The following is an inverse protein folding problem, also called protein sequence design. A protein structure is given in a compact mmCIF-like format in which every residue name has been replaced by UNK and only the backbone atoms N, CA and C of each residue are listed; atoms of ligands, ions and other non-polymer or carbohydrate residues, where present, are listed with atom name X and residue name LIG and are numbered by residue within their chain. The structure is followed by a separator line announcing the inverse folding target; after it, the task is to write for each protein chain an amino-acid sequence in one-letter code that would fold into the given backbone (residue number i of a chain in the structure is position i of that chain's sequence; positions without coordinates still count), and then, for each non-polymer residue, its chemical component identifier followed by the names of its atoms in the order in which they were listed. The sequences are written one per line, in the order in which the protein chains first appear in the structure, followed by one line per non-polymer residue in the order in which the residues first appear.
data_IF_374606744856
#
_entry.id   IF_374606744856
#
_cell.length_a   1.000
_cell.length_b   1.000
_cell.length_c   1.000
_cell.angle_alpha   90.00
_cell.angle_beta   90.00
_cell.angle_gamma   90.00
#
_symmetry.space_group_name_H-M   'P 1'
#
loop_
_entity.id
_entity.type
_entity.pdbx_description
1 polymer ?
#
# COMPACT_ATOMS: atom_id res chain seq x y z
N UNK A 1 9.52 -67.55 3.49
CA UNK A 1 8.94 -66.70 4.74
C UNK A 1 8.22 -65.13 4.48
N UNK A 2 7.32 -65.03 4.57
CA UNK A 2 6.14 -64.21 4.25
C UNK A 2 5.84 -62.86 5.62
N UNK A 3 6.80 -62.08 5.64
CA UNK A 3 6.79 -60.95 6.59
C UNK A 3 5.65 -60.32 6.07
N UNK A 4 4.37 -60.25 6.78
CA UNK A 4 3.36 -59.41 6.44
C UNK A 4 3.05 -58.15 7.29
N UNK A 5 3.36 -56.72 7.24
CA UNK A 5 3.63 -56.17 8.06
C UNK A 5 1.59 -54.66 7.80
N UNK A 6 1.03 -55.09 9.22
CA UNK A 6 0.01 -54.67 8.97
C UNK A 6 -0.14 -53.13 9.56
N UNK A 7 -0.36 -52.30 8.62
CA UNK A 7 -0.73 -50.81 8.94
C UNK A 7 -0.99 -50.05 7.90
N UNK A 8 -2.32 -50.59 7.64
CA UNK A 8 -3.43 -49.81 6.91
C UNK A 8 -3.83 -48.59 7.76
N UNK A 9 -3.03 -47.44 7.28
CA UNK A 9 -3.76 -46.35 8.19
C UNK A 9 -4.31 -45.19 6.95
N UNK A 10 -5.68 -45.08 6.75
CA UNK A 10 -6.26 -44.49 5.60
C UNK A 10 -6.14 -43.25 5.04
N UNK A 11 -5.56 -43.28 4.25
CA UNK A 11 -5.42 -41.60 3.27
C UNK A 11 -6.94 -40.95 3.25
N UNK A 12 -6.72 -40.07 4.32
CA UNK A 12 -7.94 -39.03 4.16
C UNK A 12 -7.34 -38.29 2.95
N UNK A 13 -7.97 -38.31 1.72
CA UNK A 13 -7.58 -36.80 0.85
C UNK A 13 -8.32 -35.36 1.69
N UNK A 14 -7.38 -34.78 2.54
CA UNK A 14 -7.75 -33.33 2.47
C UNK A 14 -7.73 -32.76 0.93
N UNK A 15 -8.58 -32.60 -0.07
CA UNK A 15 -8.43 -31.89 -1.16
C UNK A 15 -8.29 -30.25 -0.59
N UNK A 16 -6.96 -29.96 0.02
CA UNK A 16 -6.62 -28.51 -0.02
C UNK A 16 -6.61 -28.23 -1.74
N UNK A 17 -7.71 -27.96 -2.06
CA UNK A 17 -7.75 -26.83 -2.94
C UNK A 17 -6.85 -25.90 -3.15
N UNK A 18 -5.51 -26.15 -3.27
CA UNK A 18 -4.70 -24.77 -3.57
C UNK A 18 -5.57 -23.80 -5.05
N UNK A 19 -6.31 -23.42 -4.78
CA UNK A 19 -7.08 -22.44 -5.31
C UNK A 19 -5.28 -21.38 -5.30
N UNK A 20 -4.64 -21.75 -6.10
CA UNK A 20 -3.74 -20.50 -6.46
C UNK A 20 -4.42 -20.16 -7.11
N UNK A 21 -4.71 -18.73 -6.50
CA UNK A 21 -5.00 -17.15 -7.19
C UNK A 21 -3.58 -16.97 -8.16
N UNK A 22 -3.81 -17.29 -8.83
CA UNK A 22 -3.18 -16.91 -10.41
C UNK A 22 -3.11 -15.65 -10.60
N UNK A 23 -3.66 -14.45 -9.64
CA UNK A 23 -3.99 -12.85 -9.62
C UNK A 23 -2.51 -12.78 -8.97
N UNK A 24 -1.15 -12.67 -9.13
CA UNK A 24 -0.41 -11.65 -8.34
C UNK A 24 0.16 -11.19 -9.50
N UNK A 25 0.30 -10.21 -9.80
CA UNK A 25 0.74 -9.66 -10.96
C UNK A 25 1.98 -9.09 -9.77
N UNK A 26 3.25 -9.71 -10.42
CA UNK A 26 4.38 -9.03 -9.66
C UNK A 26 4.49 -7.64 -8.95
N UNK A 27 5.29 -7.47 -8.07
CA UNK A 27 5.19 -6.70 -6.94
C UNK A 27 4.86 -4.62 -7.85
N UNK A 28 3.23 -4.58 -8.10
CA UNK A 28 2.96 -3.30 -9.01
C UNK A 28 3.64 -2.22 -8.62
N UNK A 29 4.19 -1.88 -7.52
CA UNK A 29 4.81 -1.09 -6.87
C UNK A 29 6.18 -1.11 -6.62
N UNK A 30 7.03 -1.75 -6.99
CA UNK A 30 8.29 -2.41 -6.54
C UNK A 30 9.20 -0.76 -6.63
N UNK A 31 9.16 -0.06 -7.46
CA UNK A 31 9.78 1.23 -7.12
C UNK A 31 9.36 2.37 -6.68
N UNK A 32 8.32 1.82 -6.26
CA UNK A 32 7.42 2.68 -4.94
C UNK A 32 7.75 2.22 -3.99
N UNK A 33 7.80 0.66 -3.70
CA UNK A 33 8.57 0.67 -2.43
C UNK A 33 9.59 0.64 -2.00
N UNK A 34 11.02 0.31 -3.01
CA UNK A 34 12.06 0.95 -2.77
C UNK A 34 12.27 2.63 -2.26
N UNK A 35 11.47 3.13 -3.11
CA UNK A 35 11.34 4.65 -2.70
C UNK A 35 11.22 5.00 -1.22
N UNK A 36 9.76 4.64 -0.86
CA UNK A 36 9.39 4.81 0.39
C UNK A 36 10.18 3.96 1.97
N UNK A 37 10.89 3.00 1.39
CA UNK A 37 11.45 2.15 2.27
C UNK A 37 13.38 2.99 2.50
N UNK A 38 13.73 3.58 1.44
CA UNK A 38 15.10 4.75 1.78
C UNK A 38 14.36 5.96 1.95
N UNK A 39 13.25 6.10 2.05
CA UNK A 39 12.88 7.75 2.51
C UNK A 39 12.42 7.90 3.94
N UNK A 40 11.73 7.37 4.52
CA UNK A 40 10.84 6.61 5.26
C UNK A 40 11.45 4.81 6.31
N UNK A 41 12.52 4.65 6.53
CA UNK A 41 13.27 3.52 6.56
C UNK A 41 12.20 2.78 7.67
N UNK A 42 11.96 3.10 9.03
CA UNK A 42 11.33 3.04 10.06
C UNK A 42 9.76 3.20 9.86
N UNK A 43 9.04 3.44 9.26
CA UNK A 43 7.63 3.71 8.69
C UNK A 43 7.52 2.57 8.21
N UNK A 44 8.10 2.36 7.18
CA UNK A 44 8.41 1.19 6.32
C UNK A 44 8.61 -0.67 7.01
N UNK A 45 9.84 -0.60 7.94
CA UNK A 45 9.84 -1.71 8.54
C UNK A 45 8.24 -1.81 9.81
N UNK A 46 8.16 -0.87 9.99
CA UNK A 46 6.98 -1.16 11.27
C UNK A 46 5.60 -1.64 10.40
N UNK A 47 5.89 -0.62 9.19
CA UNK A 47 4.27 -1.53 7.99
C UNK A 47 4.44 -2.53 8.00
N UNK A 48 5.16 -3.06 7.61
CA UNK A 48 5.67 -4.36 6.87
C UNK A 48 5.59 -5.54 7.85
N UNK A 49 5.91 -5.09 9.01
CA UNK A 49 5.74 -5.90 10.15
C UNK A 49 4.46 -6.31 10.82
N UNK A 50 3.33 -5.63 10.65
CA UNK A 50 2.21 -5.26 10.79
C UNK A 50 1.14 -6.04 9.96
N UNK A 51 1.57 -5.53 8.38
CA UNK A 51 0.61 -6.12 7.15
C UNK A 51 1.42 -6.97 6.15
N UNK A 52 2.53 -7.27 6.29
CA UNK A 52 3.27 -7.98 5.63
C UNK A 52 3.62 -7.75 4.56
N UNK A 53 3.12 -8.27 3.32
CA UNK A 53 3.71 -7.99 1.90
C UNK A 53 2.67 -7.39 1.08
N UNK A 54 1.35 -7.16 2.39
CA UNK A 54 0.01 -6.08 1.45
C UNK A 54 0.46 -4.76 1.23
N UNK A 55 0.44 -4.32 -0.19
CA UNK A 55 0.74 -3.27 -0.38
C UNK A 55 -0.29 -2.02 -0.23
N UNK A 56 -1.85 -2.30 -0.21
CA UNK A 56 -3.17 -1.75 0.03
C UNK A 56 -3.03 -1.32 1.44
N UNK A 57 -2.59 -2.30 2.51
CA UNK A 57 -2.37 -1.48 4.06
C UNK A 57 -1.30 -0.76 4.22
N UNK A 58 -0.17 -1.07 3.28
CA UNK A 58 0.91 -0.46 3.58
C UNK A 58 0.66 1.14 3.07
N UNK A 59 0.00 1.42 2.18
CA UNK A 59 0.04 2.42 1.20
C UNK A 59 -1.17 3.48 1.93
N UNK A 60 -2.01 2.52 2.17
CA UNK A 60 -3.09 3.01 3.81
C UNK A 60 -2.99 3.65 4.21
N UNK A 61 -1.58 2.84 5.62
CA UNK A 61 -1.11 3.03 6.50
C UNK A 61 -0.72 4.19 6.05
N UNK A 62 0.37 4.34 5.46
CA UNK A 62 1.15 5.88 5.14
C UNK A 62 0.32 6.86 4.78
N UNK A 63 -0.70 6.61 3.80
CA UNK A 63 -1.62 7.81 3.91
C UNK A 63 -1.78 8.68 5.23
N UNK A 64 -2.50 7.92 5.87
CA UNK A 64 -2.75 8.42 8.16
C UNK A 64 -1.36 8.98 8.31
N UNK A 65 -0.21 8.35 8.11
CA UNK A 65 1.13 8.96 8.89
C UNK A 65 1.49 9.97 7.98
N UNK A 66 1.63 10.26 6.79
CA UNK A 66 1.62 11.46 6.52
C UNK A 66 0.21 12.97 6.50
N UNK A 67 -0.87 12.22 6.78
CA UNK A 67 -1.64 13.30 7.40
C UNK A 67 -0.98 13.77 8.87
N UNK A 68 -1.47 12.72 9.64
CA UNK A 68 -0.76 13.10 10.85
C UNK A 68 0.23 13.95 11.01
N UNK A 69 1.62 13.58 10.65
CA UNK A 69 2.87 13.98 10.30
C UNK A 69 2.47 15.67 10.23
N UNK A 70 1.91 16.14 9.02
CA UNK A 70 0.93 17.14 8.34
C UNK A 70 0.11 18.20 9.17
N UNK A 71 -1.01 17.47 10.03
CA UNK A 71 -1.80 18.23 11.09
C UNK A 71 -1.05 18.96 12.41
N UNK A 72 0.10 17.61 12.90
CA UNK A 72 0.38 17.94 14.36
C UNK A 72 2.09 18.68 14.00
N UNK A 73 2.39 19.05 12.65
CA UNK A 73 3.37 19.32 12.49
C UNK A 73 4.71 19.05 12.61
N UNK A 74 4.58 17.82 13.03
CA UNK A 74 5.98 16.98 14.32
C UNK A 74 6.98 16.14 12.96
N UNK A 75 6.89 16.40 11.37
CA UNK A 75 8.02 15.94 10.70
C UNK A 75 8.24 17.44 9.78
N UNK A 76 9.69 17.45 9.32
CA UNK A 76 10.46 18.39 8.83
C UNK A 76 9.79 18.48 7.55
N UNK A 77 10.03 19.60 6.52
CA UNK A 77 9.15 19.85 5.21
C UNK A 77 9.74 18.83 4.38
N UNK A 78 11.32 18.77 4.34
CA UNK A 78 11.60 17.27 2.93
C UNK A 78 11.15 16.08 3.41
N UNK A 79 10.70 16.26 4.77
CA UNK A 79 10.22 14.52 4.85
C UNK A 79 8.64 14.71 4.06
N UNK A 80 7.96 15.18 4.55
CA UNK A 80 6.46 15.56 4.12
C UNK A 80 6.81 15.23 2.43
N UNK A 81 7.59 16.84 1.66
CA UNK A 81 7.90 16.55 0.49
C UNK A 81 8.25 15.22 -0.07
N UNK A 82 9.20 14.45 0.44
CA UNK A 82 9.40 12.91 -0.03
C UNK A 82 7.60 12.15 0.08
N UNK A 83 6.94 12.41 1.12
CA UNK A 83 5.63 11.53 1.46
C UNK A 83 5.28 12.12 0.15
N UNK A 84 4.98 13.89 -0.58
CA UNK A 84 3.51 13.83 -1.93
C UNK A 84 4.60 13.17 -2.61
N UNK A 85 6.07 13.44 -2.73
CA UNK A 85 6.81 12.28 -3.72
C UNK A 85 5.99 10.44 -3.64
N UNK A 86 6.07 9.87 -3.25
CA UNK A 86 5.40 8.46 -2.85
C UNK A 86 4.13 8.30 -3.77
N UNK A 87 3.45 9.54 -3.17
CA UNK A 87 1.69 9.95 -3.91
C UNK A 87 1.89 9.68 -5.35
N UNK A 88 2.83 10.77 -5.65
CA UNK A 88 2.90 11.06 -7.12
C UNK A 88 3.62 10.00 -7.97
N UNK A 89 3.93 9.28 -7.59
CA UNK A 89 4.79 8.04 -8.25
C UNK A 89 4.01 6.73 -8.15
N UNK A 90 2.90 6.71 -7.30
CA UNK A 90 1.39 5.71 -7.49
C UNK A 90 0.77 6.53 -8.53
N UNK A 91 0.69 7.37 -8.34
CA UNK A 91 -0.40 8.33 -9.42
C UNK A 91 0.13 8.19 -10.71
N UNK A 92 1.26 8.31 -10.97
CA UNK A 92 1.64 7.97 -11.92
C UNK A 92 1.85 6.80 -12.62
N UNK A 93 1.81 5.50 -11.92
CA UNK A 93 1.62 4.23 -11.77
C UNK A 93 0.22 3.96 -12.81
N UNK A 94 -0.69 4.70 -11.48
CA UNK A 94 -2.03 4.43 -12.02
C UNK A 94 -2.51 4.37 -12.79
N UNK A 95 -2.29 5.73 -13.66
CA UNK A 95 -2.57 5.95 -15.65
C UNK A 95 -3.04 4.54 -16.22
N UNK A 96 -2.09 3.45 -15.78
CA UNK A 96 -1.43 2.45 -16.80
C UNK A 96 -1.95 0.96 -16.02
N UNK A 97 -2.42 1.25 -14.16
CA UNK A 97 -2.02 -0.26 -13.72
C UNK A 97 -3.60 0.45 -12.99
N UNK A 98 -4.72 -0.14 -13.39
CA UNK A 98 -5.99 0.31 -12.66
C UNK A 98 -6.18 0.02 -10.77
N UNK A 99 -5.78 -0.99 -10.26
CA UNK A 99 -5.78 -1.59 -9.20
C UNK A 99 -4.39 -0.42 -8.75
N UNK A 100 -3.59 -0.10 -8.93
CA UNK A 100 -3.02 1.25 -8.27
C UNK A 100 -3.15 2.24 -8.17
N UNK A 101 -4.59 2.82 -8.91
CA UNK A 101 -5.51 3.70 -8.84
C UNK A 101 -6.63 3.67 -7.75
N UNK A 102 -7.28 2.45 -8.16
CA UNK A 102 -8.20 2.06 -6.60
C UNK A 102 -7.49 2.36 -5.11
N UNK A 103 -5.89 1.55 -5.24
CA UNK A 103 -5.67 1.46 -3.88
C UNK A 103 -4.91 3.05 -3.26
N UNK A 104 -4.63 3.51 -4.03
CA UNK A 104 -4.18 5.45 -4.45
C UNK A 104 -5.32 5.81 -4.11
N UNK A 105 -6.46 5.63 -4.48
CA UNK A 105 -7.92 6.62 -4.20
C UNK A 105 -8.43 6.27 -2.88
N UNK A 106 -8.79 5.12 -2.65
CA UNK A 106 -9.40 4.13 -1.37
C UNK A 106 -8.67 3.80 0.11
N UNK A 107 -7.29 4.83 -0.53
CA UNK A 107 -6.09 4.48 0.58
C UNK A 107 -5.59 5.77 1.10
N UNK A 108 -4.23 6.21 0.83
CA UNK A 108 -3.71 7.31 1.32
C UNK A 108 -4.23 8.51 0.85
N UNK A 109 -5.39 8.97 -0.28
CA UNK A 109 -6.09 9.96 -0.67
C UNK A 109 -7.07 10.53 0.51
N UNK A 110 -7.87 9.23 0.81
CA UNK A 110 -9.23 9.06 1.92
C UNK A 110 -8.29 9.96 2.65
N UNK A 111 -7.43 9.34 3.38
CA UNK A 111 -6.44 10.11 4.88
C UNK A 111 -6.13 11.19 5.05
N UNK A 112 -5.73 11.58 3.83
CA UNK A 112 -5.78 13.27 3.54
C UNK A 112 -6.85 14.16 3.36
N UNK A 113 -7.87 13.71 3.15
CA UNK A 113 -9.26 14.38 3.17
C UNK A 113 -9.73 14.93 4.31
N UNK A 114 -9.95 13.89 5.30
CA UNK A 114 -9.99 13.76 6.41
C UNK A 114 -9.06 15.04 7.31
N UNK A 115 -7.94 15.07 7.04
CA UNK A 115 -6.86 16.29 7.81
C UNK A 115 -7.01 17.61 7.16
N UNK A 116 -7.32 18.82 7.40
CA UNK A 116 -7.85 19.94 6.71
C UNK A 116 -6.46 20.79 5.95
N UNK A 117 -5.25 20.15 7.31
CA UNK A 117 -4.07 20.73 6.52
C UNK A 117 -3.43 20.43 5.74
N UNK A 118 -3.22 18.88 5.54
CA UNK A 118 -3.18 18.12 5.04
C UNK A 118 -3.85 17.80 3.86
N UNK A 119 -4.85 17.90 3.50
CA UNK A 119 -5.58 18.35 2.52
C UNK A 119 -5.11 19.85 1.74
N UNK A 120 -5.26 20.51 2.62
CA UNK A 120 -4.96 22.14 1.54
C UNK A 120 -3.67 22.39 1.12
N UNK A 121 -2.25 21.05 1.73
CA UNK A 121 -1.10 21.23 1.52
C UNK A 121 -0.77 20.32 0.23
N UNK A 122 -1.46 19.07 0.12
CA UNK A 122 -1.92 17.93 -0.85
C UNK A 122 -2.24 18.63 -2.11
N UNK A 123 -3.54 19.78 -2.28
CA UNK A 123 -3.19 20.23 -3.30
C UNK A 123 -2.80 21.37 -3.88
N UNK A 124 -1.29 21.54 -3.03
CA UNK A 124 -0.18 21.98 -3.69
C UNK A 124 0.83 21.69 -4.22
N UNK A 125 0.95 20.09 -3.99
CA UNK A 125 2.26 18.75 -3.91
C UNK A 125 1.80 17.93 -4.49
N UNK A 126 0.92 17.70 -5.02
CA UNK A 126 0.27 16.71 -5.92
C UNK A 126 0.12 17.03 -6.78
N UNK A 127 0.68 15.86 -7.65
CA UNK A 127 1.06 16.15 -9.58
C UNK A 127 -0.60 16.39 -9.89
N UNK A 128 -1.15 17.23 -11.01
CA UNK A 128 -2.13 17.45 -11.60
C UNK A 128 -3.26 15.77 -11.95
N UNK A 129 -2.31 14.43 -12.22
CA UNK A 129 -3.17 13.59 -11.88
C UNK A 129 -3.59 13.29 -10.57
N UNK A 130 -2.52 13.02 -9.48
CA UNK A 130 -2.97 13.06 -7.99
C UNK A 130 -3.98 14.14 -7.47
N UNK A 131 -4.01 15.35 -8.09
CA UNK A 131 -5.17 16.03 -7.40
C UNK A 131 -6.06 15.51 -7.92
N UNK A 132 -6.45 15.70 -9.14
CA UNK A 132 -7.64 15.22 -9.82
C UNK A 132 -8.18 13.86 -9.36
N UNK A 133 -7.59 13.09 -8.74
CA UNK A 133 -8.06 11.84 -7.79
C UNK A 133 -8.65 12.44 -6.66
N UNK A 134 -7.60 13.18 -6.21
CA UNK A 134 -8.34 13.85 -4.78
C UNK A 134 -9.14 14.69 -4.47
N UNK A 135 -9.70 15.53 -5.79
CA UNK A 135 -10.53 16.22 -6.43
C UNK A 135 -12.10 15.64 -6.69
N UNK A 136 -11.85 14.52 -6.72
CA UNK A 136 -12.70 13.62 -7.29
C UNK A 136 -13.80 12.73 -6.01
N UNK A 137 -12.95 12.86 -4.92
CA UNK A 137 -13.61 12.38 -3.52
C UNK A 137 -14.20 13.15 -2.73
N UNK A 138 -14.10 14.53 -3.18
CA UNK A 138 -14.61 15.49 -2.22
C UNK A 138 -15.78 16.19 -3.25
N UNK A 139 -16.27 15.99 -4.08
CA UNK A 139 -17.62 15.77 -4.61
C UNK A 139 -18.49 15.04 -4.61
#
# INVERSE_FOLDING_TARGET
MVLRNPWRCGKTEMKKQMASNDNDPGPRLGKVNEYLERNFPDFFAEARFHVGDDDYFLYSRFGQYLARSIEQRRAPRSKIYRGFTVLNKMARMSRKDPAVRRMLVSGPLEHLIDAPKARALAMKRLSPVAQGYLESLCE
#
